data_IF_369419963841
#
_entry.id   IF_369419963841
#
_cell.length_a   1.000
_cell.length_b   1.000
_cell.length_c   1.000
_cell.angle_alpha   90.00
_cell.angle_beta   90.00
_cell.angle_gamma   90.00
#
_symmetry.space_group_name_H-M   'P 1'
#
loop_
_entity.id
_entity.type
_entity.pdbx_description
1 polymer ?
#
# COMPACT_ATOMS: atom_id res chain seq x y z
N UNK A 1 13.57 2.34 -15.97
CA UNK A 1 12.24 2.13 -15.75
C UNK A 1 12.08 2.12 -17.04
N UNK A 2 11.39 3.14 -17.35
CA UNK A 2 10.84 3.28 -18.90
C UNK A 2 11.46 2.81 -19.59
N UNK A 3 12.62 2.94 -20.11
CA UNK A 3 13.55 1.61 -21.27
C UNK A 3 12.97 0.76 -21.05
N UNK A 4 13.10 -0.13 -19.79
CA UNK A 4 12.87 -1.66 -19.64
C UNK A 4 10.82 -2.03 -19.74
N UNK A 5 10.15 -1.15 -20.17
CA UNK A 5 8.65 -0.95 -19.78
C UNK A 5 8.00 -1.02 -18.49
N UNK A 6 8.69 -0.51 -17.52
CA UNK A 6 8.04 -0.56 -16.64
C UNK A 6 7.50 0.98 -16.32
N UNK A 7 5.79 0.69 -15.89
CA UNK A 7 5.24 2.06 -15.78
C UNK A 7 4.62 2.36 -14.51
N UNK A 8 5.03 1.04 -13.47
CA UNK A 8 4.41 1.61 -11.75
C UNK A 8 5.66 1.54 -10.78
N UNK A 9 5.72 1.83 -9.87
CA UNK A 9 6.24 1.88 -8.85
C UNK A 9 5.82 1.91 -7.63
N UNK A 10 5.92 1.06 -6.53
CA UNK A 10 5.31 0.92 -5.37
C UNK A 10 6.97 1.68 -4.62
N UNK A 11 6.70 2.88 -3.21
CA UNK A 11 7.67 2.72 -2.59
C UNK A 11 8.10 2.27 -1.10
N UNK A 12 8.52 1.32 -1.62
CA UNK A 12 8.97 0.65 -0.55
C UNK A 12 9.90 0.86 0.41
N UNK A 13 9.73 1.45 1.81
CA UNK A 13 8.81 0.92 2.36
C UNK A 13 8.27 2.59 3.33
N UNK A 14 8.13 3.61 2.83
CA UNK A 14 8.15 4.86 2.84
C UNK A 14 8.54 6.33 2.01
N UNK A 15 7.31 7.24 1.50
CA UNK A 15 7.44 8.01 0.91
C UNK A 15 9.22 8.53 0.42
N UNK A 16 9.40 8.78 -0.40
CA UNK A 16 10.64 9.09 -1.40
C UNK A 16 10.78 10.49 -1.48
N UNK A 17 11.97 10.82 -1.95
CA UNK A 17 12.58 12.51 -2.22
C UNK A 17 11.39 13.25 -2.64
N UNK A 18 11.47 14.63 -3.05
CA UNK A 18 10.48 15.10 -3.43
C UNK A 18 10.86 15.09 -5.09
N UNK A 19 12.16 15.13 -5.77
CA UNK A 19 12.30 15.02 -6.82
C UNK A 19 12.15 13.42 -7.78
N UNK A 20 11.99 12.71 -6.76
CA UNK A 20 11.19 11.46 -7.25
C UNK A 20 9.73 11.39 -8.33
N UNK A 21 9.29 12.18 -7.42
CA UNK A 21 7.78 12.56 -7.57
C UNK A 21 7.68 13.00 -8.83
N UNK A 22 8.47 14.12 -8.81
CA UNK A 22 8.81 15.26 -9.72
C UNK A 22 9.26 14.80 -11.39
N UNK A 23 9.85 13.82 -10.92
CA UNK A 23 10.13 12.72 -11.90
C UNK A 23 9.66 11.91 -12.62
N UNK A 24 8.83 11.17 -11.78
CA UNK A 24 7.45 10.48 -12.22
C UNK A 24 6.29 11.01 -12.68
N UNK A 25 5.99 12.47 -12.20
CA UNK A 25 5.17 13.42 -13.42
C UNK A 25 5.94 13.81 -14.25
N UNK A 26 6.95 13.76 -14.76
CA UNK A 26 7.53 13.87 -15.91
C UNK A 26 7.66 12.64 -16.86
N UNK A 27 8.21 11.52 -16.68
CA UNK A 27 8.66 10.65 -17.31
C UNK A 27 6.83 9.62 -17.27
N UNK A 28 5.76 10.11 -16.87
CA UNK A 28 4.49 9.30 -16.31
C UNK A 28 4.86 7.91 -15.88
N UNK A 29 5.22 7.56 -15.02
CA UNK A 29 5.34 6.50 -14.27
C UNK A 29 4.12 6.84 -12.98
N UNK A 30 3.69 5.95 -12.73
CA UNK A 30 2.56 5.78 -11.77
C UNK A 30 3.25 5.51 -10.63
N UNK A 31 2.81 6.23 -9.24
CA UNK A 31 3.30 5.59 -8.31
C UNK A 31 2.29 5.24 -7.08
N UNK A 32 2.83 4.02 -6.43
CA UNK A 32 1.67 3.35 -5.25
C UNK A 32 2.79 4.26 -4.09
N UNK A 33 1.84 5.03 -3.00
CA UNK A 33 2.54 5.57 -2.14
C UNK A 33 2.53 5.06 -0.75
N UNK A 34 3.28 5.07 -0.20
CA UNK A 34 3.25 4.16 1.34
C UNK A 34 3.98 5.02 2.47
N UNK A 35 2.83 4.80 3.68
CA UNK A 35 3.23 5.25 4.44
C UNK A 35 4.15 4.79 5.29
N UNK A 36 5.21 5.48 5.74
CA UNK A 36 6.14 4.57 7.14
C UNK A 36 5.95 3.99 7.86
N UNK A 37 4.76 2.83 7.91
CA UNK A 37 4.63 1.76 8.84
C UNK A 37 4.97 0.60 8.54
N UNK A 38 5.93 -0.14 9.36
CA UNK A 38 6.31 -1.26 9.19
C UNK A 38 6.40 -2.16 10.73
N UNK A 39 6.46 -2.69 11.13
CA UNK A 39 6.45 -3.80 12.37
C UNK A 39 6.65 -5.23 12.32
N UNK A 40 6.82 -5.72 11.52
CA UNK A 40 6.82 -7.40 10.35
C UNK A 40 7.14 -7.85 11.59
N UNK A 41 8.07 -7.81 12.97
CA UNK A 41 8.42 -9.07 14.02
C UNK A 41 7.11 -8.66 15.10
N UNK A 42 6.27 -8.28 14.95
CA UNK A 42 4.76 -8.19 16.11
C UNK A 42 3.82 -8.07 14.90
N UNK A 43 3.58 -8.50 13.52
CA UNK A 43 2.61 -8.63 13.08
C UNK A 43 1.33 -10.18 13.19
N UNK A 44 2.06 -11.06 13.81
CA UNK A 44 1.16 -11.89 13.63
C UNK A 44 0.01 -12.16 14.36
N UNK A 45 0.50 -11.14 15.72
CA UNK A 45 -0.99 -11.44 16.85
C UNK A 45 -1.37 -9.91 16.10
N UNK A 46 -3.03 -10.67 16.28
CA UNK A 46 -4.00 -9.77 15.47
C UNK A 46 -4.91 -9.39 17.02
N UNK A 47 -4.69 -10.18 17.94
CA UNK A 47 -5.58 -9.55 18.51
C UNK A 47 -5.42 -7.75 19.60
N UNK A 48 -5.94 -7.73 20.22
CA UNK A 48 -5.82 -6.37 20.14
C UNK A 48 -5.13 -5.82 21.67
N UNK A 49 -4.26 -5.04 21.13
CA UNK A 49 -2.67 -4.97 21.65
C UNK A 49 -1.35 -5.94 21.30
N UNK A 50 -1.50 -7.03 20.62
CA UNK A 50 -1.07 -7.59 20.17
C UNK A 50 -0.14 -7.34 18.81
N UNK A 51 -0.42 -6.53 18.12
CA UNK A 51 1.03 -5.98 17.45
C UNK A 51 -0.13 -4.25 17.43
N UNK A 52 1.17 -3.88 16.73
CA UNK A 52 1.45 -2.47 17.21
C UNK A 52 0.08 -1.68 15.72
N UNK A 53 -0.38 -2.20 14.69
CA UNK A 53 -1.56 -1.80 14.12
C UNK A 53 -2.85 -2.68 14.80
N UNK A 54 -3.02 -2.70 16.08
CA UNK A 54 -4.01 -3.21 16.35
C UNK A 54 -3.71 -2.61 17.95
N UNK A 55 -2.89 -2.05 18.69
CA UNK A 55 -2.71 -1.73 19.65
C UNK A 55 -3.20 0.16 19.86
N UNK A 56 -4.62 0.59 19.79
CA UNK A 56 -4.89 1.93 19.92
C UNK A 56 -3.70 2.94 20.84
N UNK A 57 -2.80 2.93 21.82
CA UNK A 57 -1.85 3.35 22.38
C UNK A 57 -0.96 4.01 21.19
N UNK A 58 -0.58 3.30 20.16
CA UNK A 58 -0.05 3.73 18.60
C UNK A 58 -0.78 4.06 17.47
N UNK A 59 -2.14 4.49 17.86
CA UNK A 59 -3.06 5.29 16.50
C UNK A 59 -2.44 6.59 16.39
N UNK A 60 -2.18 7.40 17.48
CA UNK A 60 -1.32 9.23 16.89
C UNK A 60 -0.04 8.77 15.93
N UNK A 61 0.99 7.41 16.07
CA UNK A 61 2.02 7.52 14.86
C UNK A 61 1.74 6.89 13.93
N UNK A 62 0.52 5.97 13.94
CA UNK A 62 -0.04 5.81 12.23
C UNK A 62 -0.63 7.17 11.62
N UNK A 63 -1.49 7.77 12.33
CA UNK A 63 -2.25 8.49 12.08
C UNK A 63 -1.11 9.35 11.55
N UNK A 64 0.01 10.60 11.61
CA UNK A 64 0.73 10.71 11.55
C UNK A 64 1.47 11.20 10.47
N UNK A 65 2.22 9.38 10.27
CA UNK A 65 2.95 8.70 9.31
C UNK A 65 1.67 9.21 8.33
N UNK A 66 0.37 8.61 7.96
CA UNK A 66 -0.19 8.52 7.14
C UNK A 66 -0.76 10.31 6.49
N UNK A 67 -0.97 10.90 7.29
CA UNK A 67 -1.25 12.19 7.18
C UNK A 67 -0.10 12.96 6.40
N UNK A 68 0.97 12.97 6.70
CA UNK A 68 2.38 13.40 6.55
C UNK A 68 2.74 13.00 4.80
N UNK A 69 2.43 11.44 4.73
CA UNK A 69 2.57 10.83 3.41
C UNK A 69 1.30 12.17 2.20
N UNK A 70 0.17 11.83 2.77
CA UNK A 70 -1.11 12.35 2.45
C UNK A 70 -0.77 13.79 1.79
N UNK A 71 -0.49 14.70 2.96
CA UNK A 71 -0.41 16.06 2.68
C UNK A 71 0.90 16.60 1.68
N UNK A 72 2.14 15.91 2.46
CA UNK A 72 3.00 15.89 0.83
C UNK A 72 2.52 15.46 -0.52
N UNK A 73 2.30 14.68 -0.70
CA UNK A 73 2.04 13.79 -1.86
C UNK A 73 1.11 14.11 -2.60
N UNK A 74 -0.19 14.90 -1.89
CA UNK A 74 -1.66 14.66 -2.60
C UNK A 74 -1.87 15.61 -4.49
N UNK A 75 -0.33 16.15 -4.22
CA UNK A 75 -0.62 16.93 -5.76
C UNK A 75 0.37 16.69 -6.74
N UNK A 76 0.95 15.31 -6.74
CA UNK A 76 1.68 14.94 -7.58
C UNK A 76 0.43 13.84 -8.43
N UNK A 77 0.48 14.07 -9.79
CA UNK A 77 -0.56 13.56 -10.30
C UNK A 77 -0.27 11.64 -10.47
N UNK A 78 1.21 11.82 -10.54
CA UNK A 78 1.70 10.32 -10.73
C UNK A 78 1.32 9.47 -9.39
N UNK A 79 1.07 10.00 -8.46
CA UNK A 79 0.70 9.26 -7.42
C UNK A 79 -0.85 8.93 -7.52
N UNK A 80 -0.96 7.44 -7.73
CA UNK A 80 -1.98 6.83 -7.85
C UNK A 80 -3.00 6.22 -7.30
N UNK A 81 -2.07 5.39 -6.14
CA UNK A 81 -2.35 4.56 -5.05
C UNK A 81 -1.62 4.87 -3.61
N UNK A 82 -2.36 4.48 -2.52
CA UNK A 82 -2.15 5.39 -1.34
C UNK A 82 -2.12 3.69 -0.44
N UNK A 83 -0.94 3.39 -0.11
CA UNK A 83 -0.66 2.33 0.85
C UNK A 83 -0.58 2.59 2.28
N UNK A 84 -1.32 1.97 3.18
CA UNK A 84 -1.16 1.99 4.43
C UNK A 84 -0.03 1.99 5.32
N UNK A 85 0.86 0.88 4.80
CA UNK A 85 1.65 0.10 5.16
C UNK A 85 2.49 -0.97 4.95
N UNK A 86 3.42 -1.35 5.29
CA UNK A 86 3.81 -2.86 4.94
C UNK A 86 3.87 -3.88 6.27
N UNK A 87 3.53 -4.88 5.94
CA UNK A 87 3.65 -6.08 7.33
C UNK A 87 3.34 -5.67 8.85
N UNK A 88 2.51 -4.92 8.89
CA UNK A 88 2.33 -4.63 10.40
C UNK A 88 1.17 -4.90 11.37
N UNK A 89 1.11 -6.39 10.50
CA UNK A 89 -0.34 -6.35 11.36
C UNK A 89 -1.80 -5.81 10.64
N UNK A 90 -2.92 -6.32 11.55
CA UNK A 90 -4.12 -5.35 11.04
C UNK A 90 -5.16 -5.01 11.94
N UNK A 91 -5.50 -4.32 11.88
CA UNK A 91 -7.07 -3.54 13.33
C UNK A 91 -7.12 -2.13 12.94
N UNK A 92 -7.06 -1.51 14.32
CA UNK A 92 -8.02 -0.35 15.18
C UNK A 92 -7.05 0.62 14.13
N UNK A 93 -5.93 0.47 14.70
CA UNK A 93 -5.13 2.00 13.84
C UNK A 93 -5.11 1.99 12.54
N UNK A 94 -5.18 0.76 11.51
CA UNK A 94 -4.89 0.68 9.83
C UNK A 94 -6.17 0.85 9.99
N UNK A 95 -7.64 0.37 10.45
CA UNK A 95 -9.25 0.96 10.13
C UNK A 95 -9.22 2.82 10.26
N UNK A 96 -8.32 3.15 10.90
CA UNK A 96 -8.79 4.44 11.28
C UNK A 96 -7.90 5.63 10.28
N UNK A 97 -6.73 4.88 9.67
CA UNK A 97 -5.77 5.40 8.68
C UNK A 97 -6.73 5.00 7.05
N UNK A 98 -7.47 4.17 7.27
CA UNK A 98 -7.68 4.00 6.07
C UNK A 98 -9.11 4.84 5.89
N UNK A 99 -10.29 5.10 7.10
CA UNK A 99 -11.41 5.98 6.72
C UNK A 99 -10.56 7.37 6.85
N UNK A 100 -9.52 7.71 7.00
CA UNK A 100 -9.01 9.00 6.78
C UNK A 100 -8.90 9.47 5.78
N UNK A 101 -8.19 8.09 5.31
CA UNK A 101 -7.28 8.60 3.54
C UNK A 101 -8.69 8.63 2.74
N UNK A 102 -9.87 7.93 3.05
CA UNK A 102 -10.92 7.93 2.34
C UNK A 102 -11.81 9.18 2.15
N UNK A 103 -11.78 9.97 3.30
CA UNK A 103 -12.26 10.97 3.52
C UNK A 103 -11.33 12.32 3.09
N UNK A 104 -9.96 12.13 3.14
CA UNK A 104 -9.66 13.53 2.83
C UNK A 104 -8.82 13.34 1.36
N UNK A 105 -9.27 12.21 0.63
CA UNK A 105 -8.90 12.34 -0.70
C UNK A 105 -10.46 12.43 -1.75
N UNK A 106 -11.19 12.21 -0.56
CA UNK A 106 -12.73 11.88 -1.62
C UNK A 106 -12.55 13.31 -2.54
N UNK A 107 -12.24 14.19 -2.04
CA UNK A 107 -12.92 15.65 -2.91
C UNK A 107 -11.94 15.70 -3.78
N UNK A 108 -10.50 15.01 -4.09
CA UNK A 108 -9.46 15.31 -4.85
C UNK A 108 -8.77 14.57 -6.06
N UNK A 109 -8.99 13.17 -5.91
CA UNK A 109 -8.88 12.38 -6.94
C UNK A 109 -9.70 11.16 -6.24
N UNK A 110 -9.77 10.74 -5.06
CA UNK A 110 -11.04 9.11 -5.26
C UNK A 110 -9.59 8.00 -5.12
N UNK A 111 -8.17 8.17 -4.83
CA UNK A 111 -7.99 7.37 -5.28
C UNK A 111 -7.87 5.57 -4.00
N UNK A 112 -7.40 4.49 -4.86
CA UNK A 112 -7.63 3.57 -4.22
C UNK A 112 -6.52 3.74 -2.85
N UNK A 113 -6.69 2.70 -1.95
CA UNK A 113 -6.21 2.44 -0.62
C UNK A 113 -6.07 1.33 -0.36
N UNK A 114 -4.54 0.78 -0.13
CA UNK A 114 -4.66 -0.22 0.09
C UNK A 114 -3.88 -0.84 1.14
N UNK A 115 -3.97 -2.26 1.80
CA UNK A 115 -2.96 -2.57 2.69
C UNK A 115 -3.41 -4.11 2.07
N UNK A 116 -1.59 -4.75 2.41
CA UNK A 116 -1.43 -6.40 1.82
C UNK A 116 -2.16 -7.31 2.91
N UNK A 117 -1.78 -6.57 4.35
CA UNK A 117 -2.41 -7.31 5.79
C UNK A 117 -3.62 -7.14 5.81
N UNK A 118 -4.57 -6.47 5.09
CA UNK A 118 -5.81 -6.45 5.33
C UNK A 118 -6.87 -7.61 4.45
N UNK A 119 -6.04 -8.18 3.60
CA UNK A 119 -6.46 -9.23 2.86
C UNK A 119 -7.68 -8.87 2.13
N UNK A 120 -8.40 -9.69 2.59
CA UNK A 120 -10.46 -9.51 1.87
C UNK A 120 -11.10 -8.75 2.76
N UNK A 121 -10.20 -8.21 4.10
CA UNK A 121 -11.16 -7.60 4.88
C UNK A 121 -11.60 -5.91 4.14
N UNK A 122 -12.47 -5.46 4.65
CA UNK A 122 -12.93 -4.03 4.06
C UNK A 122 -12.30 -2.72 4.05
N UNK A 123 -11.00 -2.32 4.68
CA UNK A 123 -9.79 -1.58 5.00
C UNK A 123 -8.75 -1.80 3.89
N UNK A 124 -9.15 -2.03 2.88
CA UNK A 124 -8.56 -2.31 1.51
C UNK A 124 -9.65 -2.15 0.44
N UNK A 125 -9.30 -1.68 -1.06
CA UNK A 125 -9.97 -1.56 -1.88
C UNK A 125 -9.69 -2.23 -3.01
N UNK A 126 -8.52 -3.13 -2.51
CA UNK A 126 -7.98 -3.81 -3.73
C UNK A 126 -7.32 -5.63 -2.77
N UNK A 127 -7.59 -6.39 -3.06
CA UNK A 127 -6.89 -7.72 -3.01
C UNK A 127 -5.10 -7.25 -3.04
N UNK A 128 -4.42 -7.39 -2.30
CA UNK A 128 -3.05 -6.99 -2.21
C UNK A 128 -1.62 -8.65 -2.22
N UNK A 129 -2.05 -9.48 -2.63
CA UNK A 129 -1.31 -10.27 -2.27
C UNK A 129 0.19 -10.53 -2.37
N UNK A 130 1.16 -10.85 -1.12
CA UNK A 130 2.54 -10.85 -1.58
C UNK A 130 3.33 -12.12 -1.98
N UNK A 131 4.43 -11.91 -2.70
CA UNK A 131 4.62 -13.35 -3.14
C UNK A 131 3.66 -14.24 -4.14
N UNK A 132 2.85 -14.03 -4.32
CA UNK A 132 1.48 -15.17 -5.12
C UNK A 132 2.47 -15.85 -6.04
N UNK A 133 2.38 -17.54 -6.04
CA UNK A 133 2.50 -17.83 -6.62
C UNK A 133 2.01 -18.03 -8.68
N UNK A 134 2.39 -18.74 -9.72
CA UNK A 134 1.88 -18.48 -10.89
C UNK A 134 0.76 -19.10 -11.15
N UNK A 135 0.28 -20.26 -10.38
CA UNK A 135 -0.69 -21.04 -10.89
C UNK A 135 -2.01 -20.31 -9.36
N UNK A 136 -1.81 -19.81 -8.40
CA UNK A 136 -2.62 -19.21 -7.91
C UNK A 136 -3.03 -17.91 -8.55
N UNK A 137 -2.55 -17.41 -9.46
CA UNK A 137 -2.53 -15.85 -10.63
C UNK A 137 -3.47 -16.30 -11.91
N UNK A 138 -3.10 -17.82 -11.95
CA UNK A 138 -3.96 -18.33 -13.15
C UNK A 138 -5.36 -18.92 -12.58
N UNK A 139 -5.23 -19.04 -11.73
CA UNK A 139 -6.57 -19.61 -10.93
C UNK A 139 -7.58 -18.26 -10.95
N UNK A 140 -7.00 -16.87 -10.32
CA UNK A 140 -7.71 -15.88 -9.62
C UNK A 140 -8.00 -15.36 -11.46
N UNK A 141 -7.79 -16.03 -12.16
CA UNK A 141 -7.63 -14.62 -13.14
C UNK A 141 -8.47 -15.66 -14.75
N UNK A 142 -8.57 -17.09 -13.95
CA UNK A 142 -9.81 -17.71 -14.55
C UNK A 142 -11.26 -17.80 -13.69
N UNK A 143 -11.28 -17.50 -12.22
CA UNK A 143 -12.06 -17.46 -11.87
C UNK A 143 -12.76 -15.93 -11.62
N UNK A 144 -11.80 -15.04 -11.53
CA UNK A 144 -12.79 -13.86 -11.36
C UNK A 144 -12.81 -13.05 -10.06
N UNK A 145 -11.99 -11.98 -9.68
CA UNK A 145 -12.58 -11.37 -8.40
C UNK A 145 -13.02 -10.65 -8.03
N UNK A 146 -13.92 -9.79 -7.01
CA UNK A 146 -14.74 -9.19 -6.16
C UNK A 146 -14.02 -7.59 -6.78
N UNK A 147 -12.80 -8.23 -6.09
CA UNK A 147 -12.21 -6.34 -6.25
C UNK A 147 -10.75 -6.76 -7.10
N UNK A 148 -10.27 -5.60 -7.52
CA UNK A 148 -8.95 -5.37 -8.43
C UNK A 148 -7.31 -6.80 -7.55
N UNK A 149 -7.24 -7.27 -7.96
CA UNK A 149 -6.00 -7.70 -7.79
C UNK A 149 -4.48 -7.32 -8.01
N UNK A 150 -4.09 -6.60 -7.08
CA UNK A 150 -2.40 -5.79 -7.28
C UNK A 150 -1.31 -6.57 -6.08
N UNK A 151 -0.24 -7.48 -6.63
CA UNK A 151 0.68 -7.96 -6.20
C UNK A 151 1.37 -6.84 -5.49
N UNK A 152 1.74 -6.58 -4.36
CA UNK A 152 2.91 -5.55 -3.99
C UNK A 152 4.34 -6.05 -3.81
N UNK A 153 3.96 -7.33 -4.27
CA UNK A 153 5.77 -8.05 -4.00
C UNK A 153 5.38 -9.37 -4.82
N UNK A 154 6.69 -9.37 -5.74
CA UNK A 154 7.43 -10.93 -6.23
C UNK A 154 8.45 -11.67 -5.69
N UNK A 155 8.70 -12.97 -5.62
CA UNK A 155 9.77 -13.07 -5.83
C UNK A 155 10.80 -12.70 -6.46
N UNK A 156 11.84 -12.03 -6.48
CA UNK A 156 13.19 -11.47 -7.29
C UNK A 156 13.92 -12.73 -7.27
N UNK A 157 13.93 -13.65 -7.88
CA UNK A 157 14.70 -14.65 -8.60
C UNK A 157 15.85 -14.02 -8.94
N UNK A 158 17.16 -13.76 -8.74
CA UNK A 158 18.52 -13.24 -8.80
C UNK A 158 19.09 -14.88 -9.49
N UNK A 159 18.37 -16.24 -10.18
CA UNK A 159 18.73 -16.93 -10.82
C UNK A 159 17.74 -17.36 -11.84
N UNK A 160 18.13 -16.29 -12.58
CA UNK A 160 17.07 -16.90 -14.26
C UNK A 160 18.27 -17.29 -14.50
N UNK A 161 18.35 -18.94 -14.21
CA UNK A 161 19.23 -19.62 -15.40
C UNK A 161 18.72 -19.39 -16.83
#
# INVERSE_FOLDING_TARGET
MKQHNLNSVRLCHYPQDRRFYELCDEYGLYVYDEANIESHGMYYDLRKGGSLGNNPEWLKPHMDRTINMFERNKNYPSVTFWSLGNEAGNGYNFYQTYLWLKEADKNIMQRPVNYERAQWEWNTDMYVPQYPGAGWLEDIGKNGSDRPIVPSESVSYTHLR
#
